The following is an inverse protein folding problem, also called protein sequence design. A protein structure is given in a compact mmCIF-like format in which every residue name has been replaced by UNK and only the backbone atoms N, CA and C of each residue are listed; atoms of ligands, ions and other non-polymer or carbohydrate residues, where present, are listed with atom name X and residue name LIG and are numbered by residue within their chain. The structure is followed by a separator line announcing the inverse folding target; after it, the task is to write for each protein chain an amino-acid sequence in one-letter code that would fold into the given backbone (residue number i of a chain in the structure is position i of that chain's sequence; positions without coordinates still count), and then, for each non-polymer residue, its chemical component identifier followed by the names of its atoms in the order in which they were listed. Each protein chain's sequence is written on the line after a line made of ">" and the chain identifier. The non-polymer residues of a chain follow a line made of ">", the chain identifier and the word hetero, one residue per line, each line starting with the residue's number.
data_IF_492331016140
#
_entry.id   IF_492331016140
#
_cell.length_a   1.000
_cell.length_b   1.000
_cell.length_c   1.000
_cell.angle_alpha   90.00
_cell.angle_beta   90.00
_cell.angle_gamma   90.00
#
_symmetry.space_group_name_H-M   'P 1'
#
loop_
_entity.id
_entity.type
_entity.pdbx_description
1 polymer ?
#
# COMPACT_ATOMS: atom_id res chain seq x y z
N UNK A 1 8.27 -14.74 -21.11
CA UNK A 1 7.74 -14.03 -22.66
C UNK A 1 7.33 -12.84 -22.32
N UNK A 2 7.84 -11.86 -23.31
CA UNK A 2 7.32 -10.78 -23.37
C UNK A 2 6.63 -10.39 -24.99
N UNK A 3 5.39 -9.76 -24.61
CA UNK A 3 5.07 -10.20 -26.15
C UNK A 3 5.35 -8.58 -26.84
N UNK A 4 5.58 -8.82 -28.12
CA UNK A 4 5.81 -7.31 -28.48
C UNK A 4 4.98 -6.56 -28.79
N UNK A 5 4.90 -4.89 -27.99
CA UNK A 5 4.01 -3.67 -28.52
C UNK A 5 4.20 -3.70 -30.04
N UNK A 6 3.05 -3.31 -30.69
CA UNK A 6 3.15 -2.83 -32.27
C UNK A 6 2.33 -1.54 -32.13
N UNK A 7 2.67 -0.58 -32.51
CA UNK A 7 2.40 0.77 -32.66
C UNK A 7 1.71 0.72 -34.21
N UNK A 8 0.16 0.65 -34.49
CA UNK A 8 -0.18 0.67 -36.05
C UNK A 8 -0.46 2.21 -36.05
N UNK A 9 0.20 2.65 -36.59
CA UNK A 9 0.30 4.25 -37.43
C UNK A 9 -0.89 3.84 -38.56
N UNK A 10 -1.93 4.46 -37.70
CA UNK A 10 -3.01 4.81 -38.90
C UNK A 10 -3.17 6.13 -39.28
N UNK A 11 -2.98 6.22 -40.87
CA UNK A 11 -2.85 7.43 -41.23
C UNK A 11 -4.40 7.77 -41.72
N UNK A 12 -5.36 8.45 -40.85
CA UNK A 12 -6.26 9.11 -41.16
C UNK A 12 -6.64 9.71 -43.04
N UNK A 13 -7.94 8.96 -43.45
CA UNK A 13 -8.09 8.84 -44.49
C UNK A 13 -9.23 10.58 -44.37
N UNK A 14 -9.86 10.82 -43.27
CA UNK A 14 -10.58 11.89 -42.56
C UNK A 14 -10.16 12.40 -41.27
N UNK A 15 -9.52 13.29 -40.78
CA UNK A 15 -8.57 13.76 -39.76
C UNK A 15 -9.78 13.87 -38.79
N UNK A 16 -10.83 14.79 -39.31
CA UNK A 16 -12.32 14.89 -38.15
C UNK A 16 -12.79 13.76 -37.56
N UNK A 17 -13.00 12.57 -38.23
CA UNK A 17 -13.72 11.23 -37.74
C UNK A 17 -12.30 10.34 -36.77
N UNK A 18 -11.14 10.65 -37.04
CA UNK A 18 -9.95 10.30 -35.89
C UNK A 18 -10.39 11.14 -34.78
N UNK A 19 -9.79 11.97 -34.66
CA UNK A 19 -10.35 12.92 -33.62
C UNK A 19 -11.67 12.51 -32.79
N UNK A 20 -12.70 12.67 -33.49
CA UNK A 20 -13.56 12.23 -32.50
C UNK A 20 -14.05 10.58 -32.11
N UNK A 21 -12.86 10.01 -32.96
CA UNK A 21 -12.59 8.16 -32.19
C UNK A 21 -12.11 8.45 -31.20
N UNK A 22 -10.63 9.01 -31.29
CA UNK A 22 -10.10 9.81 -30.18
C UNK A 22 -10.33 10.33 -28.85
N UNK A 23 -11.10 11.09 -28.98
CA UNK A 23 -11.81 11.50 -28.03
C UNK A 23 -13.28 10.51 -27.35
N UNK A 24 -13.53 9.80 -28.32
CA UNK A 24 -14.48 8.96 -27.74
C UNK A 24 -13.28 7.50 -26.82
N UNK A 25 -12.54 7.32 -27.21
CA UNK A 25 -11.59 6.82 -26.76
C UNK A 25 -11.02 6.71 -25.79
N UNK A 26 -10.20 8.25 -25.31
CA UNK A 26 -10.03 9.31 -24.63
C UNK A 26 -11.20 9.12 -22.76
N UNK A 27 -12.46 9.27 -23.49
CA UNK A 27 -13.40 9.38 -22.29
C UNK A 27 -13.54 7.57 -21.89
N UNK A 28 -13.05 6.72 -22.67
CA UNK A 28 -13.72 5.65 -22.17
C UNK A 28 -12.29 5.51 -21.20
N UNK A 29 -11.39 5.74 -21.75
CA UNK A 29 -10.01 5.28 -20.73
C UNK A 29 -10.30 5.77 -19.79
N UNK A 30 -10.86 7.54 -19.73
CA UNK A 30 -10.41 7.83 -17.92
C UNK A 30 -11.74 7.63 -17.16
N UNK A 31 -12.96 6.87 -17.65
CA UNK A 31 -13.76 6.29 -17.32
C UNK A 31 -13.66 4.87 -16.29
N UNK A 32 -12.68 4.04 -17.11
CA UNK A 32 -11.93 3.05 -16.31
C UNK A 32 -11.20 2.81 -15.41
N UNK A 33 -10.33 4.02 -15.94
CA UNK A 33 -9.15 4.51 -14.52
C UNK A 33 -9.91 5.32 -13.21
N UNK A 34 -10.78 5.87 -13.49
CA UNK A 34 -11.67 6.29 -12.62
C UNK A 34 -12.82 4.74 -12.13
N UNK A 35 -13.13 4.13 -12.30
CA UNK A 35 -13.20 3.02 -12.06
C UNK A 35 -12.33 2.27 -11.65
N UNK A 36 -11.47 1.76 -11.76
CA UNK A 36 -10.16 1.10 -10.93
C UNK A 36 -9.61 2.06 -10.00
N UNK A 37 -9.20 3.19 -10.53
CA UNK A 37 -8.95 4.15 -9.27
C UNK A 37 -9.88 3.59 -7.34
N UNK A 38 -10.89 3.78 -7.75
CA UNK A 38 -11.57 3.77 -6.82
C UNK A 38 -12.15 2.78 -6.41
N UNK A 39 -11.58 1.42 -6.92
CA UNK A 39 -11.95 0.05 -6.26
C UNK A 39 -10.26 -0.58 -5.52
N UNK A 40 -9.57 0.23 -6.21
CA UNK A 40 -8.69 0.52 -5.24
C UNK A 40 -7.93 0.95 -4.10
N UNK A 41 -8.93 2.52 -4.13
CA UNK A 41 -8.74 3.14 -2.80
C UNK A 41 -9.52 1.52 -1.61
N UNK A 42 -10.64 1.34 -1.70
CA UNK A 42 -11.33 0.45 -1.34
C UNK A 42 -10.59 -0.80 -1.01
N UNK A 43 -10.03 -1.61 -1.96
CA UNK A 43 -8.83 -3.03 -1.42
C UNK A 43 -7.84 -2.71 -0.35
N UNK A 44 -7.21 -1.03 -0.62
CA UNK A 44 -6.38 -0.83 0.16
C UNK A 44 -6.85 -0.58 1.47
N UNK A 45 -7.98 -0.04 1.81
CA UNK A 45 -8.78 -0.12 3.12
C UNK A 45 -9.06 -1.27 3.77
N UNK A 46 -9.91 -2.00 3.16
CA UNK A 46 -9.59 -3.88 3.61
C UNK A 46 -8.37 -4.23 3.81
N UNK A 47 -7.47 -4.20 3.02
CA UNK A 47 -6.45 -4.65 3.57
C UNK A 47 -5.27 -4.08 4.71
N UNK A 48 -5.53 -2.96 4.60
CA UNK A 48 -4.59 -2.31 5.64
C UNK A 48 -4.67 -2.78 6.93
N UNK A 49 -3.65 -2.85 7.31
CA UNK A 49 -3.09 -3.82 8.86
C UNK A 49 -3.38 -3.11 9.83
N UNK A 50 -4.01 -3.37 10.95
CA UNK A 50 -4.42 -2.95 12.27
C UNK A 50 -3.15 -1.83 12.70
N UNK A 51 -3.43 -0.74 12.86
CA UNK A 51 -2.65 -0.11 13.63
C UNK A 51 -1.31 -0.93 14.84
N UNK A 52 -0.01 -1.39 14.76
CA UNK A 52 0.48 -1.63 15.81
C UNK A 52 0.12 -1.44 17.44
N UNK A 53 -0.45 -2.36 18.20
CA UNK A 53 -1.18 -2.08 19.16
C UNK A 53 0.47 -0.90 20.20
N UNK A 54 0.03 -0.30 20.72
CA UNK A 54 1.08 0.07 21.77
C UNK A 54 1.89 -0.63 22.48
N UNK A 55 2.97 -0.66 21.80
CA UNK A 55 4.11 -1.26 22.99
C UNK A 55 3.64 -1.70 24.26
N UNK A 56 3.07 -2.48 25.07
CA UNK A 56 3.03 -2.36 26.68
C UNK A 56 4.30 -1.54 27.07
N UNK A 57 3.89 -0.79 27.87
CA UNK A 57 5.26 0.07 28.98
C UNK A 57 5.65 -0.99 29.66
N UNK A 58 6.36 -1.53 29.25
CA UNK A 58 7.48 -3.24 29.91
C UNK A 58 9.01 -1.80 30.26
N UNK A 59 9.20 -2.08 31.72
CA UNK A 59 10.29 -1.27 32.02
C UNK A 59 11.16 -2.21 31.51
N UNK A 60 11.91 -1.57 30.12
CA UNK A 60 13.39 -2.00 29.66
C UNK A 60 14.39 -2.19 30.63
N UNK A 61 14.61 -3.00 31.57
CA UNK A 61 15.68 -3.15 32.69
C UNK A 61 16.65 -3.24 31.57
N UNK A 62 17.94 -2.22 31.93
CA UNK A 62 19.46 -2.52 31.66
C UNK A 62 19.78 -3.38 32.19
N UNK A 63 21.21 -3.77 31.47
CA UNK A 63 21.68 -4.79 31.76
C UNK A 63 22.36 -4.86 32.93
N UNK A 64 22.50 -4.11 33.98
CA UNK A 64 23.15 -4.02 35.56
C UNK A 64 22.73 -4.30 36.23
N UNK A 65 21.66 -4.91 36.52
CA UNK A 65 20.62 -4.85 37.29
C UNK A 65 20.70 -6.87 37.35
N UNK A 66 20.77 -7.76 38.25
CA UNK A 66 20.20 -9.18 38.48
C UNK A 66 19.12 -9.13 39.66
N UNK A 67 18.07 -9.97 38.96
CA UNK A 67 17.20 -10.68 39.78
C UNK A 67 17.49 -11.43 40.67
N UNK A 68 17.55 -11.33 42.00
CA UNK A 68 17.71 -12.17 42.92
C UNK A 68 16.57 -12.73 44.09
N UNK A 69 16.51 -13.39 44.56
CA UNK A 69 15.28 -14.14 45.43
C UNK A 69 15.92 -13.68 46.57
N UNK A 70 14.84 -13.23 46.97
CA UNK A 70 14.97 -12.08 48.70
C UNK A 70 13.64 -13.05 49.68
N UNK A 71 13.87 -14.31 50.13
CA UNK A 71 12.98 -14.90 50.82
C UNK A 71 12.13 -15.44 49.44
N UNK A 72 10.63 -15.35 50.05
CA UNK A 72 10.13 -15.43 48.93
C UNK A 72 9.11 -14.75 47.72
N UNK A 73 10.55 -13.69 47.59
CA UNK A 73 10.24 -12.36 47.25
C UNK A 73 10.98 -12.37 45.71
N UNK A 74 10.79 -12.40 44.50
CA UNK A 74 11.71 -12.21 43.87
C UNK A 74 12.09 -10.19 43.53
N UNK A 75 13.42 -9.95 43.86
CA UNK A 75 13.41 -8.72 44.45
C UNK A 75 14.71 -8.08 42.88
N UNK A 76 14.87 -7.10 43.04
CA UNK A 76 16.06 -6.06 41.83
C UNK A 76 16.51 -5.88 42.50
N UNK A 77 18.27 -6.20 42.84
CA UNK A 77 19.43 -5.82 43.21
C UNK A 77 20.33 -5.33 42.14
N UNK A 78 20.29 -3.54 42.15
CA UNK A 78 21.20 -2.77 41.18
C UNK A 78 22.17 -2.69 42.01
N UNK A 79 23.65 -2.44 41.53
CA UNK A 79 24.89 -2.59 42.53
C UNK A 79 25.37 -0.56 41.73
#
# INVERSE_FOLDING_TARGET
>A
MIAPSYAQIVIPTNRNALVQQNELQQLQNRLQRQQYQQQQQIYRELDRPAPPRRQPDVPVYGNTCRMESVGNIISRVCR
#
